data_IF_289508787926
#
_entry.id   IF_289508787926
#
_cell.length_a   1.000
_cell.length_b   1.000
_cell.length_c   1.000
_cell.angle_alpha   90.00
_cell.angle_beta   90.00
_cell.angle_gamma   90.00
#
_symmetry.space_group_name_H-M   'P 1'
#
loop_
_entity.id
_entity.type
_entity.pdbx_description
1 polymer ?
#
# COMPACT_ATOMS: atom_id res chain seq x y z
N UNK A 1 11.65 -0.89 15.43
CA UNK A 1 12.25 -0.37 14.31
C UNK A 1 12.64 1.49 14.46
N UNK A 2 11.39 1.96 15.90
CA UNK A 2 12.10 3.53 16.18
C UNK A 2 13.35 3.69 16.81
N UNK A 3 13.71 2.28 17.48
CA UNK A 3 15.12 2.26 18.49
C UNK A 3 15.90 2.05 17.11
N UNK A 4 16.02 1.64 16.07
CA UNK A 4 17.08 1.81 15.20
C UNK A 4 17.23 2.76 14.10
N UNK A 5 16.09 3.56 13.98
CA UNK A 5 15.82 4.61 13.26
C UNK A 5 17.07 5.70 14.07
N UNK A 6 17.01 5.86 15.26
CA UNK A 6 17.97 6.44 16.22
C UNK A 6 19.62 6.01 16.13
N UNK A 7 19.52 4.68 15.87
CA UNK A 7 20.49 4.37 16.23
C UNK A 7 21.52 4.42 14.96
N UNK A 8 20.82 4.04 13.83
CA UNK A 8 21.08 4.53 12.11
C UNK A 8 21.95 5.66 11.66
N UNK A 9 20.75 6.93 13.08
CA UNK A 9 21.19 8.10 12.45
C UNK A 9 22.18 9.00 13.23
N UNK A 10 22.60 8.33 14.59
CA UNK A 10 23.56 8.39 15.12
C UNK A 10 24.94 7.83 14.42
N UNK A 11 24.99 6.27 13.98
CA UNK A 11 25.97 5.92 13.39
C UNK A 11 26.73 6.56 12.06
N UNK A 12 25.62 7.45 11.02
CA UNK A 12 25.95 8.05 10.40
C UNK A 12 26.81 9.59 10.45
N UNK A 13 26.69 9.85 11.61
CA UNK A 13 27.92 11.11 12.45
C UNK A 13 28.97 10.46 13.07
N UNK A 14 29.23 9.14 13.14
CA UNK A 14 29.93 8.87 14.17
C UNK A 14 31.46 7.81 12.76
N UNK A 15 32.43 8.04 13.79
CA UNK A 15 33.51 7.49 12.85
C UNK A 15 33.31 6.07 13.45
N UNK A 16 33.51 5.09 12.38
CA UNK A 16 33.04 3.63 12.36
C UNK A 16 34.21 2.87 11.67
N UNK A 17 34.29 1.39 12.18
CA UNK A 17 35.66 0.98 11.34
C UNK A 17 34.50 -0.18 10.15
N UNK A 18 35.07 -1.09 9.23
CA UNK A 18 34.01 -1.08 8.38
C UNK A 18 33.27 -2.86 8.51
N UNK A 19 33.75 -3.24 9.55
CA UNK A 19 32.89 -4.46 10.51
C UNK A 19 31.88 -3.94 11.08
N UNK A 20 32.01 -2.66 11.77
CA UNK A 20 30.83 -1.91 12.26
C UNK A 20 29.86 -1.71 11.26
N UNK A 21 30.29 -1.17 10.09
CA UNK A 21 29.63 -0.51 9.05
C UNK A 21 28.75 -1.73 8.35
N UNK A 22 29.59 -3.02 8.23
CA UNK A 22 28.54 -3.95 8.02
C UNK A 22 27.51 -4.80 8.75
N UNK A 23 27.78 -4.93 9.92
CA UNK A 23 26.87 -5.40 10.81
C UNK A 23 25.80 -3.92 11.17
N UNK A 24 25.85 -3.18 10.57
CA UNK A 24 25.31 -1.90 10.59
C UNK A 24 23.98 -2.31 9.57
N UNK A 25 24.40 -2.46 8.23
CA UNK A 25 23.87 -2.66 7.20
C UNK A 25 22.88 -4.10 7.01
N UNK A 26 23.64 -5.35 7.95
CA UNK A 26 23.13 -6.32 7.80
C UNK A 26 21.68 -6.35 9.21
N UNK A 27 22.24 -5.65 9.71
CA UNK A 27 20.79 -5.08 10.92
C UNK A 27 19.86 -4.22 9.86
N UNK A 28 20.19 -3.27 9.23
CA UNK A 28 19.59 -2.56 8.21
C UNK A 28 18.45 -3.41 7.58
N UNK A 29 18.52 -4.31 6.91
CA UNK A 29 18.06 -5.62 6.09
C UNK A 29 16.90 -6.48 7.43
N UNK A 30 17.44 -6.84 8.34
CA UNK A 30 16.74 -7.91 9.25
C UNK A 30 15.19 -6.75 9.92
N UNK A 31 15.84 -5.02 10.00
CA UNK A 31 14.83 -4.06 10.35
C UNK A 31 13.67 -4.05 8.95
N UNK A 32 14.36 -3.55 8.18
CA UNK A 32 13.37 -3.71 6.91
C UNK A 32 12.37 -5.01 6.80
N UNK A 33 13.09 -6.23 6.80
CA UNK A 33 12.09 -7.41 7.04
C UNK A 33 11.02 -7.16 7.80
N UNK A 34 11.10 -7.10 8.75
CA UNK A 34 10.27 -6.73 9.80
C UNK A 34 9.22 -5.73 9.78
N UNK A 35 9.72 -4.35 8.98
CA UNK A 35 8.67 -3.45 8.70
C UNK A 35 8.29 -3.81 7.29
N UNK A 36 8.63 -4.70 6.93
CA UNK A 36 7.64 -5.06 5.39
C UNK A 36 6.46 -6.43 6.07
N UNK A 37 6.62 -7.17 6.44
CA UNK A 37 6.06 -8.48 7.34
C UNK A 37 4.74 -7.14 8.27
N UNK A 38 5.23 -6.15 9.45
CA UNK A 38 4.42 -5.35 9.75
C UNK A 38 3.35 -4.58 8.94
N UNK A 39 3.83 -4.39 7.75
CA UNK A 39 2.97 -3.58 6.70
C UNK A 39 1.72 -4.36 5.71
N UNK A 40 2.18 -5.34 5.69
CA UNK A 40 1.78 -6.60 5.08
C UNK A 40 0.61 -7.39 5.93
N UNK A 41 0.78 -7.16 7.45
CA UNK A 41 -0.23 -8.21 8.10
C UNK A 41 -1.33 -6.66 8.68
N UNK A 42 -0.71 -5.81 8.35
CA UNK A 42 -1.71 -4.36 8.62
C UNK A 42 -2.59 -4.34 7.57
N UNK A 43 -2.18 -4.27 6.41
CA UNK A 43 -3.45 -4.41 5.23
C UNK A 43 -4.08 -5.63 5.23
N UNK A 44 -3.51 -6.87 4.82
CA UNK A 44 -3.92 -7.94 4.91
C UNK A 44 -5.00 -8.32 6.01
N UNK A 45 -4.78 -7.80 7.34
CA UNK A 45 -5.41 -7.56 7.80
C UNK A 45 -6.52 -6.65 8.00
N UNK A 46 -6.58 -5.24 7.66
CA UNK A 46 -7.59 -4.65 7.25
C UNK A 46 -8.69 -4.32 5.68
N UNK A 47 -7.90 -5.21 4.62
CA UNK A 47 -8.34 -5.75 3.30
C UNK A 47 -8.52 -7.20 2.80
N UNK A 48 -8.13 -7.74 4.09
CA UNK A 48 -8.47 -9.06 3.61
C UNK A 48 -6.71 -9.57 2.14
N UNK A 49 -6.64 -10.85 2.09
CA UNK A 49 -5.41 -10.94 0.95
C UNK A 49 -5.98 -10.93 -0.17
N UNK A 50 -4.71 -10.27 -1.20
CA UNK A 50 -4.87 -9.73 -2.36
C UNK A 50 -5.69 -11.05 -3.09
N UNK A 51 -6.37 -11.56 -4.02
CA UNK A 51 -7.11 -12.41 -4.89
C UNK A 51 -6.87 -11.64 -6.41
N UNK A 52 -6.38 -12.77 -7.08
CA UNK A 52 -7.03 -12.46 -8.68
C UNK A 52 -8.23 -12.28 -8.98
N UNK A 53 -8.48 -11.13 -9.62
CA UNK A 53 -9.99 -10.75 -10.59
C UNK A 53 -10.19 -10.12 -11.88
N UNK A 54 -10.94 -10.36 -12.53
CA UNK A 54 -11.18 -10.03 -13.98
C UNK A 54 -11.50 -8.29 -13.59
N UNK A 55 -11.43 -7.28 -14.17
CA UNK A 55 -11.53 -6.09 -14.67
C UNK A 55 -11.63 -5.91 -15.97
N UNK A 56 -12.98 -5.52 -16.05
CA UNK A 56 -13.03 -5.15 -17.30
C UNK A 56 -12.31 -3.72 -18.04
N UNK A 57 -11.83 -3.64 -19.03
CA UNK A 57 -10.81 -2.68 -19.89
C UNK A 57 -12.01 -1.36 -20.17
N UNK A 58 -13.15 -1.37 -20.30
CA UNK A 58 -14.26 -0.41 -21.13
C UNK A 58 -14.41 0.50 -20.01
N UNK A 59 -14.72 1.65 -20.63
CA UNK A 59 -15.62 2.78 -19.72
C UNK A 59 -16.50 2.47 -20.19
N UNK A 60 -17.61 2.86 -19.14
CA UNK A 60 -19.70 2.87 -19.22
C UNK A 60 -19.70 4.18 -18.70
N UNK A 61 -20.76 4.33 -19.73
CA UNK A 61 -21.68 5.38 -19.62
C UNK A 61 -22.10 5.57 -17.99
N UNK A 62 -21.88 7.04 -17.81
CA UNK A 62 -22.41 7.34 -16.42
C UNK A 62 -21.49 8.06 -15.89
N UNK A 63 -21.43 8.94 -14.33
CA UNK A 63 -20.67 9.66 -13.56
C UNK A 63 -19.55 9.11 -13.77
N UNK A 64 -18.45 9.52 -13.06
CA UNK A 64 -17.38 8.91 -12.99
C UNK A 64 -16.50 9.25 -12.08
N UNK A 65 -15.46 8.68 -11.40
CA UNK A 65 -14.38 9.70 -10.91
C UNK A 65 -13.26 8.66 -10.89
N UNK A 66 -12.04 9.15 -11.37
CA UNK A 66 -10.63 9.01 -11.06
C UNK A 66 -10.00 8.63 -10.16
N UNK A 67 -9.40 7.97 -9.63
CA UNK A 67 -8.38 7.88 -8.49
C UNK A 67 -7.16 7.20 -8.78
N UNK A 68 -6.11 8.27 -8.13
CA UNK A 68 -4.77 7.62 -8.68
C UNK A 68 -3.75 8.07 -7.22
N UNK A 69 -3.51 7.11 -6.74
CA UNK A 69 -2.41 7.28 -5.30
C UNK A 69 -2.69 6.09 -4.78
N UNK A 70 -1.81 5.94 -3.28
CA UNK A 70 -1.49 5.13 -2.67
C UNK A 70 -2.41 4.76 -1.51
N UNK A 71 -3.29 5.94 -0.97
CA UNK A 71 -4.05 5.47 0.45
C UNK A 71 -5.44 4.83 -0.33
N UNK A 72 -4.98 3.31 0.86
CA UNK A 72 -6.21 2.31 0.83
C UNK A 72 -7.18 2.91 1.68
N UNK A 73 -7.28 3.73 2.63
CA UNK A 73 -8.33 4.03 3.34
C UNK A 73 -9.12 5.35 2.87
N UNK A 74 -8.39 6.05 2.31
CA UNK A 74 -9.38 7.29 1.49
C UNK A 74 -10.28 6.20 0.27
N UNK A 75 -9.47 5.58 -0.27
CA UNK A 75 -10.26 4.73 -1.45
C UNK A 75 -11.43 3.85 -0.98
N UNK A 76 -11.68 3.08 0.66
CA UNK A 76 -12.40 2.55 0.84
C UNK A 76 -13.59 3.58 1.41
N UNK A 77 -12.86 4.70 2.02
CA UNK A 77 -14.16 5.82 2.28
C UNK A 77 -14.48 6.47 0.59
N UNK A 78 -14.36 6.38 -0.22
CA UNK A 78 -15.00 6.86 -1.39
C UNK A 78 -15.75 6.26 -1.89
N UNK A 79 -15.30 4.44 -1.54
CA UNK A 79 -16.31 3.52 -2.61
C UNK A 79 -17.13 3.58 -1.35
N UNK A 80 -17.57 4.04 -0.29
CA UNK A 80 -18.63 3.82 0.69
C UNK A 80 -19.03 4.80 0.29
N UNK A 81 -18.46 6.17 0.21
CA UNK A 81 -19.61 6.98 -0.27
C UNK A 81 -20.72 7.40 -1.42
N UNK A 82 -19.68 6.40 -2.40
CA UNK A 82 -20.50 6.59 -3.93
C UNK A 82 -20.83 4.79 -4.10
N UNK A 83 -21.62 4.38 -2.78
CA UNK A 83 -22.15 3.27 -3.01
C UNK A 83 -23.33 3.06 -3.59
N UNK A 84 -24.22 2.44 -4.51
CA UNK A 84 -25.52 2.64 -4.68
C UNK A 84 -25.72 3.75 -5.52
N UNK A 85 -24.90 5.00 -5.15
CA UNK A 85 -24.96 6.09 -6.26
C UNK A 85 -25.06 6.30 -7.50
N UNK A 86 -24.66 4.98 -8.68
CA UNK A 86 -24.62 5.00 -9.87
C UNK A 86 -23.22 5.66 -10.65
N UNK A 87 -22.21 5.52 -9.56
CA UNK A 87 -20.94 6.29 -9.51
C UNK A 87 -19.99 5.34 -10.13
N UNK A 88 -19.23 5.83 -11.43
CA UNK A 88 -18.07 3.94 -11.53
C UNK A 88 -16.56 4.68 -11.14
N UNK A 89 -16.17 4.27 -10.14
CA UNK A 89 -14.43 4.54 -9.77
C UNK A 89 -14.06 4.20 -10.37
N UNK A 90 -12.82 4.40 -11.34
CA UNK A 90 -11.71 4.02 -12.13
C UNK A 90 -10.59 4.39 -11.22
N UNK A 91 -9.88 2.89 -11.29
CA UNK A 91 -8.96 3.16 -10.51
C UNK A 91 -7.11 3.32 -11.12
N UNK A 92 -6.67 3.75 -10.77
CA UNK A 92 -5.15 3.52 -11.15
C UNK A 92 -4.02 3.21 -10.19
N UNK A 93 -2.76 2.93 -10.75
CA UNK A 93 -1.52 2.52 -9.95
C UNK A 93 -1.97 1.19 -8.98
N UNK A 94 -1.18 1.86 -8.20
CA UNK A 94 -1.15 0.53 -6.70
C UNK A 94 -2.66 -0.03 -6.23
N UNK A 95 -3.24 1.64 -6.21
CA UNK A 95 -4.69 0.96 -5.70
C UNK A 95 -5.65 -0.21 -6.18
N UNK A 96 -5.44 -0.49 -7.60
CA UNK A 96 -6.16 -1.15 -8.29
C UNK A 96 -5.58 -2.73 -7.99
N UNK A 97 -4.63 -3.14 -7.63
CA UNK A 97 -4.45 -4.32 -7.30
C UNK A 97 -5.06 -4.54 -5.55
N UNK A 98 -5.49 -4.18 -4.94
CA UNK A 98 -5.57 -4.51 -3.48
C UNK A 98 -7.21 -4.70 -3.31
N UNK A 99 -8.17 -4.14 -3.93
CA UNK A 99 -9.42 -4.09 -3.23
C UNK A 99 -10.51 -6.01 -3.55
N UNK A 100 -11.13 -6.73 -2.59
CA UNK A 100 -11.56 -7.88 -2.17
C UNK A 100 -12.73 -7.77 -2.22
N UNK A 101 -13.33 -6.35 -2.81
CA UNK A 101 -15.29 -6.44 -3.01
C UNK A 101 -15.46 -6.43 -3.90
N UNK A 102 -16.68 -7.24 -4.40
CA UNK A 102 -16.96 -7.52 -6.31
C UNK A 102 -18.43 -6.51 -5.98
N UNK A 103 -18.44 -5.73 -5.24
CA UNK A 103 -20.38 -4.99 -5.23
C UNK A 103 -19.87 -3.51 -5.31
N UNK A 104 -18.78 -2.60 -6.09
CA UNK A 104 -18.92 -2.15 -6.48
C UNK A 104 -17.95 -1.95 -7.60
N UNK A 105 -18.65 -1.15 -9.03
CA UNK A 105 -17.86 -1.12 -10.39
C UNK A 105 -16.11 -0.79 -10.31
N UNK A 106 -15.64 -1.21 -9.74
CA UNK A 106 -13.71 -1.17 -9.57
C UNK A 106 -13.59 -1.34 -11.03
N UNK A 107 -13.45 -0.41 -11.66
CA UNK A 107 -12.55 -0.35 -12.75
C UNK A 107 -10.85 0.02 -13.38
N UNK A 108 -10.31 -0.60 -13.23
CA UNK A 108 -8.84 -0.10 -14.19
C UNK A 108 -8.46 0.47 -15.07
N UNK A 109 -8.11 1.98 -15.25
CA UNK A 109 -7.42 2.44 -16.49
C UNK A 109 -6.19 1.87 -16.68
#
# INVERSE_FOLDING_TARGET
VNAFFYEALEAIGAEKTPDELLALVLKTGEVNLACMALLDAANTGAYGDPVPVTVPLTIEKGPFIVVSGHDLHDLKLLLDQTAGRGINIYTHSEISTTSPRPSCSQRTV
#
